data_IF_752694300597
#
_entry.id   IF_752694300597
#
_cell.length_a   1.000
_cell.length_b   1.000
_cell.length_c   1.000
_cell.angle_alpha   90.00
_cell.angle_beta   90.00
_cell.angle_gamma   90.00
#
_symmetry.space_group_name_H-M   'P 1'
#
loop_
_entity.id
_entity.type
_entity.pdbx_description
1 polymer ?
#
# COMPACT_ATOMS: atom_id res chain seq x y z
N UNK A 1 -57.46 -37.53 -35.16
CA UNK A 1 -57.48 -36.09 -34.58
C UNK A 1 -57.21 -35.61 -32.96
N UNK A 2 -55.70 -36.27 -32.69
CA UNK A 2 -55.56 -36.28 -31.45
C UNK A 2 -54.82 -34.48 -30.48
N UNK A 3 -55.33 -34.30 -30.48
CA UNK A 3 -54.67 -33.27 -29.49
C UNK A 3 -55.18 -33.33 -28.17
N UNK A 4 -54.99 -34.33 -27.38
CA UNK A 4 -56.00 -34.29 -25.99
C UNK A 4 -54.95 -34.95 -24.98
N UNK A 5 -53.65 -35.75 -25.88
CA UNK A 5 -52.78 -36.47 -24.63
C UNK A 5 -51.31 -35.73 -24.15
N UNK A 6 -51.26 -34.04 -24.88
CA UNK A 6 -50.05 -33.44 -24.47
C UNK A 6 -50.63 -32.48 -23.01
N UNK A 7 -52.09 -32.14 -23.14
CA UNK A 7 -52.18 -31.54 -22.07
C UNK A 7 -52.77 -32.31 -20.57
N UNK A 8 -52.93 -33.83 -20.87
CA UNK A 8 -53.40 -34.22 -19.56
C UNK A 8 -52.37 -34.87 -18.78
N UNK A 9 -51.40 -35.67 -19.98
CA UNK A 9 -49.70 -35.53 -19.23
C UNK A 9 -49.30 -34.45 -18.03
N UNK A 10 -49.61 -33.16 -18.81
CA UNK A 10 -49.08 -32.20 -18.23
C UNK A 10 -49.41 -31.88 -16.84
N UNK A 11 -50.91 -32.23 -16.79
CA UNK A 11 -51.72 -31.90 -15.87
C UNK A 11 -51.78 -32.93 -14.47
N UNK A 12 -51.20 -34.00 -14.63
CA UNK A 12 -51.06 -35.04 -13.49
C UNK A 12 -50.51 -34.80 -12.35
N UNK A 13 -50.95 -34.62 -11.17
CA UNK A 13 -50.36 -33.90 -9.88
C UNK A 13 -48.78 -34.56 -9.75
N UNK A 14 -48.77 -35.77 -10.13
CA UNK A 14 -47.35 -36.19 -10.04
C UNK A 14 -46.64 -35.70 -10.92
N UNK A 15 -46.80 -35.53 -12.23
CA UNK A 15 -46.10 -34.59 -12.96
C UNK A 15 -45.99 -33.18 -12.55
N UNK A 16 -46.43 -32.18 -11.95
CA UNK A 16 -46.59 -30.85 -10.80
C UNK A 16 -45.47 -31.19 -9.98
N UNK A 17 -45.40 -32.17 -9.28
CA UNK A 17 -44.66 -32.52 -8.04
C UNK A 17 -42.97 -32.31 -8.35
N UNK A 18 -42.94 -33.30 -9.76
CA UNK A 18 -41.64 -33.56 -9.97
C UNK A 18 -41.41 -32.43 -10.50
N UNK A 19 -41.84 -31.40 -11.53
CA UNK A 19 -41.48 -29.81 -11.72
C UNK A 19 -41.00 -29.09 -11.15
N UNK A 20 -41.82 -29.28 -9.75
CA UNK A 20 -41.48 -28.64 -8.78
C UNK A 20 -40.55 -28.72 -7.69
N UNK A 21 -39.76 -30.24 -7.92
CA UNK A 21 -38.82 -30.57 -7.38
C UNK A 21 -37.43 -30.25 -8.07
N UNK A 22 -37.81 -30.23 -9.86
CA UNK A 22 -36.13 -30.19 -10.03
C UNK A 22 -36.38 -28.06 -10.20
N UNK A 23 -37.72 -27.38 -9.92
CA UNK A 23 -37.22 -25.71 -9.77
C UNK A 23 -36.61 -25.98 -8.19
N UNK A 24 -36.85 -26.33 -7.69
CA UNK A 24 -36.19 -26.31 -6.15
C UNK A 24 -34.89 -26.97 -6.61
N UNK A 25 -34.56 -27.68 -6.92
CA UNK A 25 -32.79 -28.44 -6.80
C UNK A 25 -32.34 -27.23 -7.77
N UNK A 26 -32.59 -27.05 -8.45
CA UNK A 26 -32.01 -25.51 -9.60
C UNK A 26 -32.03 -24.27 -8.69
N UNK A 27 -33.27 -24.15 -7.77
CA UNK A 27 -32.74 -22.84 -6.91
C UNK A 27 -31.72 -23.13 -5.77
N UNK A 28 -31.59 -24.07 -5.52
CA UNK A 28 -30.73 -23.88 -4.40
C UNK A 28 -29.24 -24.54 -4.70
N UNK A 29 -29.33 -24.85 -5.73
CA UNK A 29 -28.22 -24.84 -6.97
C UNK A 29 -27.63 -23.45 -7.11
N UNK A 30 -28.31 -22.79 -7.20
CA UNK A 30 -27.80 -20.86 -7.79
C UNK A 30 -27.31 -20.55 -6.47
N UNK A 31 -28.56 -21.19 -5.32
CA UNK A 31 -28.22 -19.92 -4.01
C UNK A 31 -26.77 -21.22 -3.10
N UNK A 32 -26.47 -22.22 -3.54
CA UNK A 32 -25.32 -22.78 -3.13
C UNK A 32 -24.03 -21.91 -3.76
N UNK A 33 -23.95 -21.60 -5.31
CA UNK A 33 -23.27 -21.19 -5.96
C UNK A 33 -23.35 -19.40 -5.85
N UNK A 34 -24.16 -18.41 -5.43
CA UNK A 34 -24.13 -17.59 -5.41
C UNK A 34 -23.19 -17.44 -3.57
N UNK A 35 -23.78 -18.29 -2.60
CA UNK A 35 -23.11 -17.97 -1.21
C UNK A 35 -21.26 -18.79 -1.20
N UNK A 36 -21.02 -19.44 -2.32
CA UNK A 36 -19.92 -19.41 -2.29
C UNK A 36 -18.84 -18.88 -3.02
N UNK A 37 -19.29 -18.21 -4.15
CA UNK A 37 -18.66 -16.82 -4.93
C UNK A 37 -18.52 -15.61 -3.71
N UNK A 38 -19.86 -15.88 -3.31
CA UNK A 38 -19.72 -14.42 -1.71
C UNK A 38 -18.67 -14.69 -0.88
N UNK A 39 -18.50 -15.98 -0.56
CA UNK A 39 -17.38 -16.14 0.30
C UNK A 39 -16.04 -16.33 -0.30
N UNK A 40 -15.97 -16.94 -1.38
CA UNK A 40 -14.52 -16.40 -2.28
C UNK A 40 -13.99 -15.24 -2.90
N UNK A 41 -15.01 -14.20 -3.08
CA UNK A 41 -14.81 -13.00 -3.61
C UNK A 41 -14.64 -12.11 -2.14
N UNK A 42 -15.10 -12.52 -0.74
CA UNK A 42 -14.80 -12.15 0.35
C UNK A 42 -13.71 -12.25 1.09
N UNK A 43 -13.14 -13.39 0.59
CA UNK A 43 -11.61 -13.88 1.33
C UNK A 43 -10.90 -13.29 0.69
N UNK A 44 -10.80 -13.14 -0.74
CA UNK A 44 -9.58 -12.49 -2.14
C UNK A 44 -9.73 -11.52 -1.72
N UNK A 45 -10.79 -10.29 -1.62
CA UNK A 45 -11.01 -9.15 -1.05
C UNK A 45 -9.94 -8.54 0.13
N UNK A 46 -10.11 -9.46 1.46
CA UNK A 46 -9.45 -9.54 2.67
C UNK A 46 -8.13 -9.65 2.09
N UNK A 47 -7.66 -10.95 1.35
CA UNK A 47 -6.07 -10.92 0.96
C UNK A 47 -5.56 -10.16 0.51
N UNK A 48 -5.86 -10.07 -0.52
CA UNK A 48 -5.51 -8.62 -1.41
C UNK A 48 -5.45 -6.76 -0.61
N UNK A 49 -6.11 -7.19 0.29
CA UNK A 49 -5.88 -5.69 1.29
C UNK A 49 -4.55 -6.04 2.45
N UNK A 50 -4.53 -7.28 2.50
CA UNK A 50 -3.30 -7.37 3.43
C UNK A 50 -2.70 -7.33 2.89
N UNK A 51 -2.34 -8.03 1.45
CA UNK A 51 -1.32 -8.30 0.71
C UNK A 51 -0.57 -6.48 0.10
N UNK A 52 -1.90 -5.56 0.24
CA UNK A 52 -1.30 -4.10 -0.44
C UNK A 52 -0.89 -3.54 1.09
N UNK A 53 -1.20 -3.75 2.27
CA UNK A 53 -0.62 -3.18 3.89
C UNK A 53 0.66 -3.73 4.05
N UNK A 54 1.08 -4.90 3.33
CA UNK A 54 2.66 -5.49 3.29
C UNK A 54 3.29 -4.57 2.23
N UNK A 55 2.74 -4.22 1.26
CA UNK A 55 3.76 -3.65 0.16
C UNK A 55 3.97 -2.43 1.11
N UNK A 56 2.77 -1.83 1.57
CA UNK A 56 2.82 -0.12 1.47
C UNK A 56 3.76 -0.18 2.66
N UNK A 57 4.15 -1.36 3.72
CA UNK A 57 4.95 -1.41 5.04
C UNK A 57 6.27 -1.61 4.21
N UNK A 58 6.89 -2.65 3.27
CA UNK A 58 7.85 -2.70 3.21
C UNK A 58 8.41 -1.60 1.75
N UNK A 59 7.58 -0.39 1.38
CA UNK A 59 8.21 0.66 1.07
C UNK A 59 8.27 1.70 1.75
N UNK A 60 7.51 1.53 2.76
CA UNK A 60 8.10 2.43 4.12
C UNK A 60 9.53 2.00 4.85
N UNK A 61 9.74 1.02 4.59
CA UNK A 61 11.10 0.52 5.67
C UNK A 61 11.99 0.80 4.52
N UNK A 62 11.77 0.53 3.10
CA UNK A 62 12.55 1.13 1.86
C UNK A 62 13.11 2.29 1.90
N UNK A 63 12.02 3.38 2.20
CA UNK A 63 11.97 4.98 2.45
C UNK A 63 13.28 5.06 3.70
N UNK A 64 13.01 4.52 4.67
CA UNK A 64 13.46 4.82 5.74
C UNK A 64 15.14 4.45 5.99
N UNK A 65 15.01 3.22 5.29
CA UNK A 65 16.45 3.24 4.75
C UNK A 65 17.22 3.95 4.01
N UNK A 66 16.84 4.45 3.03
CA UNK A 66 17.27 5.12 2.31
C UNK A 66 17.51 6.90 2.66
N UNK A 67 16.67 7.01 3.54
CA UNK A 67 16.90 8.14 4.30
C UNK A 67 18.21 7.93 5.16
N UNK A 68 18.36 6.43 5.65
CA UNK A 68 19.53 6.44 6.72
C UNK A 68 20.97 6.68 6.23
N UNK A 69 20.43 5.90 4.94
CA UNK A 69 22.11 5.45 4.04
C UNK A 69 22.44 6.96 3.51
N UNK A 70 21.55 7.97 3.21
CA UNK A 70 21.84 9.39 2.53
C UNK A 70 22.58 10.39 4.15
N UNK A 71 21.47 10.38 4.85
CA UNK A 71 22.25 10.49 6.30
C UNK A 71 23.66 10.07 6.91
N UNK A 72 23.55 9.13 6.75
CA UNK A 72 25.42 8.00 7.07
C UNK A 72 26.03 8.43 5.54
N UNK A 73 25.81 8.58 4.55
CA UNK A 73 27.12 8.49 3.40
C UNK A 73 27.54 10.26 3.97
N UNK A 74 26.47 10.94 4.17
CA UNK A 74 27.06 12.69 4.30
C UNK A 74 28.15 12.91 5.81
N UNK A 75 27.76 11.77 6.74
CA UNK A 75 28.50 11.61 8.21
C UNK A 75 29.87 11.04 7.86
N UNK A 76 30.13 10.25 6.60
CA UNK A 76 31.03 9.52 6.44
C UNK A 76 32.31 10.27 5.40
N UNK A 77 31.35 11.15 4.65
CA UNK A 77 32.05 11.80 3.76
C UNK A 77 32.53 11.23 2.42
N UNK A 78 32.18 10.40 2.40
CA UNK A 78 31.78 9.11 1.19
C UNK A 78 31.89 9.98 -0.22
N UNK A 79 30.86 10.90 -0.34
CA UNK A 79 30.46 11.65 -1.69
C UNK A 79 31.22 13.09 -1.98
N UNK A 80 32.42 13.47 -0.87
CA UNK A 80 33.06 14.65 -0.69
C UNK A 80 33.77 15.29 -2.02
N UNK A 81 33.43 16.18 -2.83
CA UNK A 81 33.97 16.57 -3.87
C UNK A 81 35.60 17.28 -3.09
N UNK A 82 36.42 17.44 -3.88
CA UNK A 82 37.40 18.18 -3.58
C UNK A 82 37.48 19.49 -3.31
N UNK A 83 36.35 20.25 -3.83
CA UNK A 83 35.76 21.55 -3.30
C UNK A 83 35.40 21.67 -2.25
N UNK A 84 34.90 20.89 -1.64
CA UNK A 84 33.96 20.23 -0.26
C UNK A 84 32.49 20.68 -0.28
N UNK A 85 31.75 20.27 -1.32
CA UNK A 85 30.75 20.06 -2.13
C UNK A 85 30.19 18.62 -1.86
N UNK A 86 28.96 18.28 -1.47
CA UNK A 86 28.57 17.08 -1.34
C UNK A 86 27.90 16.81 -2.80
N UNK A 87 28.05 15.58 -3.20
CA UNK A 87 27.27 15.03 -4.39
C UNK A 87 26.15 13.49 -3.53
N UNK A 88 24.85 13.49 -3.23
CA UNK A 88 24.20 12.42 -2.80
C UNK A 88 24.75 11.10 -4.04
N UNK A 89 24.30 9.90 -3.54
CA UNK A 89 24.35 8.81 -4.41
C UNK A 89 23.23 8.76 -5.15
N UNK A 90 22.99 8.62 -6.52
CA UNK A 90 21.83 8.48 -7.08
C UNK A 90 20.68 7.50 -7.16
N UNK A 91 21.73 6.23 -6.68
CA UNK A 91 20.94 5.14 -6.93
C UNK A 91 19.97 5.26 -5.39
N UNK A 92 20.61 5.86 -4.38
CA UNK A 92 19.94 5.49 -3.33
C UNK A 92 18.64 6.88 -3.39
N UNK A 93 19.21 7.91 -3.74
CA UNK A 93 18.10 8.91 -3.66
C UNK A 93 16.82 8.24 -4.82
N UNK A 94 17.24 7.71 -6.11
CA UNK A 94 16.18 6.86 -6.51
C UNK A 94 15.29 5.87 -5.86
N UNK A 95 16.06 5.30 -4.67
CA UNK A 95 15.33 4.12 -4.07
C UNK A 95 14.25 5.40 -3.15
N UNK A 96 14.68 6.25 -2.62
CA UNK A 96 14.04 7.20 -2.05
C UNK A 96 12.51 7.69 -2.64
N UNK A 97 13.05 8.03 -3.50
CA UNK A 97 11.29 8.45 -4.47
C UNK A 97 10.33 7.59 -5.20
N UNK A 98 11.36 6.50 -5.60
CA UNK A 98 10.94 5.09 -6.00
C UNK A 98 9.41 4.47 -4.44
N UNK A 99 9.95 4.82 -3.35
CA UNK A 99 9.45 4.25 -2.48
C UNK A 99 8.12 5.27 -2.50
N UNK A 100 8.51 6.53 -1.77
CA UNK A 100 7.43 7.58 -1.64
C UNK A 100 6.15 7.48 -3.20
N UNK A 101 6.98 7.12 -4.60
CA UNK A 101 5.82 6.98 -5.67
C UNK A 101 5.10 5.49 -5.03
N UNK A 102 5.73 4.64 -4.75
CA UNK A 102 4.68 3.52 -4.57
C UNK A 102 3.89 3.51 -3.54
N UNK A 103 4.51 4.13 -2.61
CA UNK A 103 2.87 4.59 -1.15
C UNK A 103 2.12 5.51 -1.91
N UNK A 104 2.58 6.72 -2.52
CA UNK A 104 1.71 7.47 -3.34
C UNK A 104 0.31 6.51 -3.97
N UNK A 105 0.92 5.45 -5.09
CA UNK A 105 0.15 4.68 -5.82
C UNK A 105 -0.26 3.76 -5.01
N UNK A 106 -0.21 3.20 -3.90
CA UNK A 106 -0.45 2.45 -2.85
C UNK A 106 -2.06 2.91 -2.07
N UNK A 107 -2.07 3.95 -1.84
CA UNK A 107 -2.64 5.39 -0.99
C UNK A 107 -4.09 5.46 -2.38
N UNK A 108 -3.35 5.80 -3.47
CA UNK A 108 -4.42 6.26 -4.41
C UNK A 108 -5.89 5.11 -4.93
N UNK A 109 -4.62 4.15 -5.14
CA UNK A 109 -5.46 2.53 -5.24
C UNK A 109 -6.09 1.94 -4.37
N UNK A 110 -5.52 1.99 -3.15
CA UNK A 110 -6.12 0.76 -2.18
C UNK A 110 -6.28 1.72 -0.62
N UNK A 111 -6.23 2.63 -0.62
CA UNK A 111 -6.31 3.51 1.03
C UNK A 111 -6.28 4.87 0.64
N UNK A 112 -7.72 5.26 -0.01
CA UNK A 112 -8.46 6.86 -0.43
C UNK A 112 -7.94 7.23 0.81
N UNK A 113 -8.72 7.10 1.88
CA UNK A 113 -8.52 7.55 3.25
C UNK A 113 -7.33 7.57 4.37
N UNK A 114 -6.31 7.18 3.62
CA UNK A 114 -5.02 7.18 4.39
C UNK A 114 -4.28 8.90 4.65
N UNK A 115 -3.79 8.88 5.86
CA UNK A 115 -3.02 10.10 6.18
C UNK A 115 -1.36 10.15 5.05
N UNK A 116 -1.57 10.40 4.41
CA UNK A 116 -0.68 10.33 3.98
C UNK A 116 -0.50 10.99 2.79
N UNK A 117 0.70 12.22 2.99
CA UNK A 117 1.19 12.86 1.44
C UNK A 117 2.73 12.83 1.48
N UNK A 118 3.33 12.91 0.23
CA UNK A 118 4.20 12.42 -0.13
C UNK A 118 5.15 14.02 0.12
N UNK A 119 4.73 14.76 0.27
CA UNK A 119 5.55 16.54 0.75
C UNK A 119 6.37 16.05 1.46
N UNK A 120 5.36 16.17 2.65
CA UNK A 120 5.92 15.78 4.09
C UNK A 120 6.90 14.22 4.27
N UNK A 121 7.14 14.26 2.97
CA UNK A 121 8.30 12.68 3.15
C UNK A 121 9.28 13.24 2.35
N UNK A 122 9.24 14.07 1.79
CA UNK A 122 10.18 14.68 0.48
C UNK A 122 11.55 14.79 1.19
N UNK A 123 12.85 14.85 0.65
CA UNK A 123 14.26 15.13 0.82
C UNK A 123 14.64 16.41 1.43
N UNK A 124 13.52 17.44 0.97
CA UNK A 124 13.69 18.50 1.47
C UNK A 124 13.21 18.91 2.88
N UNK A 125 12.35 18.09 3.84
CA UNK A 125 12.53 18.02 4.72
C UNK A 125 13.82 17.42 5.67
N UNK A 126 15.09 16.78 5.12
CA UNK A 126 16.09 16.85 5.88
C UNK A 126 17.16 17.60 5.53
N UNK A 127 17.36 18.65 5.85
CA UNK A 127 18.33 19.56 6.44
C UNK A 127 19.62 19.74 6.03
N UNK A 128 20.07 18.54 6.33
CA UNK A 128 21.56 17.80 6.29
C UNK A 128 21.54 17.89 4.91
N UNK A 129 20.46 17.20 3.92
CA UNK A 129 21.54 16.71 2.73
C UNK A 129 21.26 18.06 1.87
N UNK A 130 20.43 19.13 2.38
CA UNK A 130 20.91 20.35 1.86
C UNK A 130 21.97 20.93 2.08
N UNK A 131 22.15 21.35 3.19
CA UNK A 131 23.63 21.34 3.54
C UNK A 131 24.81 21.10 2.90
N UNK A 132 25.24 19.81 2.80
CA UNK A 132 25.79 19.35 1.90
C UNK A 132 26.24 19.30 0.74
N UNK A 133 24.86 19.60 -0.02
CA UNK A 133 24.64 19.58 -1.33
C UNK A 133 25.08 20.84 -1.62
N UNK A 134 24.63 22.15 -0.90
CA UNK A 134 24.81 23.24 -1.73
C UNK A 134 26.12 24.08 -0.68
N UNK A 135 26.63 23.24 0.22
CA UNK A 135 28.44 23.56 0.53
C UNK A 135 28.00 23.89 1.67
N UNK A 136 27.17 24.51 2.76
CA UNK A 136 27.24 25.06 3.60
C UNK A 136 27.66 24.28 4.53
N UNK A 137 27.77 23.06 4.25
CA UNK A 137 28.68 22.47 5.55
C UNK A 137 30.51 22.75 5.51
N UNK A 138 30.60 23.32 3.73
CA UNK A 138 32.09 23.57 3.84
C UNK A 138 32.25 24.53 4.23
N UNK A 139 31.44 26.13 4.02
CA UNK A 139 31.49 27.12 4.41
C UNK A 139 31.17 27.36 5.63
N UNK A 140 31.12 26.41 6.77
CA UNK A 140 30.56 26.37 8.43
C UNK A 140 29.75 27.53 8.23
N UNK A 141 28.42 27.87 7.38
CA UNK A 141 27.52 28.82 7.71
C UNK A 141 26.47 28.08 7.89
N UNK A 142 26.14 26.83 8.32
CA UNK A 142 24.93 25.99 8.75
C UNK A 142 25.43 25.02 10.25
N UNK A 143 24.87 25.01 11.15
CA UNK A 143 24.67 24.73 12.25
C UNK A 143 24.57 22.85 11.64
N UNK A 144 25.84 22.33 11.36
CA UNK A 144 25.43 20.96 11.06
C UNK A 144 24.91 20.21 12.00
N UNK A 145 25.25 19.97 13.23
CA UNK A 145 24.77 19.45 14.38
C UNK A 145 23.42 19.59 14.54
N UNK A 146 22.45 20.47 14.51
CA UNK A 146 21.35 21.04 14.40
C UNK A 146 20.85 20.23 13.19
N UNK A 147 21.39 20.85 11.98
CA UNK A 147 20.60 19.95 10.78
C UNK A 147 21.06 18.56 10.40
N UNK A 148 21.72 17.26 11.22
CA UNK A 148 22.30 16.67 11.49
C UNK A 148 20.78 15.96 12.75
N UNK A 149 20.68 16.26 13.25
CA UNK A 149 19.43 16.55 14.61
C UNK A 149 17.70 16.32 14.01
N UNK A 150 18.00 17.09 12.90
CA UNK A 150 16.45 17.64 12.77
C UNK A 150 16.17 16.54 11.30
N UNK A 151 17.18 16.35 10.68
CA UNK A 151 17.09 15.13 9.65
C UNK A 151 16.62 13.71 10.18
N UNK A 152 17.11 13.47 10.95
CA UNK A 152 17.41 12.18 12.04
C UNK A 152 15.82 11.99 12.92
N UNK A 153 15.71 13.40 13.66
CA UNK A 153 14.23 12.96 13.77
C UNK A 153 12.77 13.36 13.09
N UNK A 154 13.40 13.73 11.78
CA UNK A 154 12.30 13.90 10.63
C UNK A 154 12.00 12.01 10.10
N UNK A 155 13.32 11.54 9.99
CA UNK A 155 13.22 9.73 9.65
C UNK A 155 12.35 9.08 10.55
N UNK A 156 12.36 9.38 12.21
CA UNK A 156 12.58 8.67 13.43
C UNK A 156 10.64 9.25 13.53
N UNK A 157 10.27 10.46 13.40
CA UNK A 157 8.69 10.96 13.08
C UNK A 157 8.02 9.90 11.85
N UNK A 158 8.92 10.08 10.91
CA UNK A 158 7.96 9.70 9.67
C UNK A 158 7.80 7.67 9.91
N UNK A 159 9.10 7.39 10.49
CA UNK A 159 8.75 6.15 10.49
C UNK A 159 7.44 5.70 11.49
N UNK A 160 7.69 5.94 12.52
CA UNK A 160 6.39 5.68 13.86
C UNK A 160 5.06 6.50 12.65
N UNK A 161 5.33 7.10 12.24
CA UNK A 161 3.64 7.77 11.39
C UNK A 161 3.75 6.26 10.81
N UNK A 162 4.27 5.86 9.57
CA UNK A 162 3.57 4.92 8.75
C UNK A 162 3.41 3.40 9.59
N UNK A 163 4.26 3.42 10.47
CA UNK A 163 3.56 2.59 11.76
C UNK A 163 2.86 2.50 12.06
N UNK A 164 1.89 3.56 12.43
CA UNK A 164 0.58 3.91 12.99
C UNK A 164 -0.38 3.39 11.87
N UNK A 165 -0.06 4.14 10.78
CA UNK A 165 -0.88 3.89 9.61
C UNK A 165 -1.44 2.51 8.79
N UNK A 166 0.12 1.25 9.28
CA UNK A 166 0.19 0.28 8.97
C UNK A 166 -1.07 -0.31 9.86
N UNK A 167 -1.29 -0.15 10.98
CA UNK A 167 -1.64 -0.13 12.76
C UNK A 167 -3.39 -0.41 11.98
N UNK A 168 -3.26 1.02 11.68
CA UNK A 168 -4.80 1.55 11.56
C UNK A 168 -5.40 1.31 10.12
N UNK A 169 -4.18 0.56 9.18
CA UNK A 169 -4.95 -0.80 8.13
C UNK A 169 -5.19 -1.50 8.51
N UNK A 170 -4.73 -1.98 9.16
CA UNK A 170 -4.74 -3.77 9.85
C UNK A 170 -6.00 -3.67 10.52
N UNK A 171 -5.79 -2.84 11.38
CA UNK A 171 -7.22 -2.92 12.86
C UNK A 171 -8.77 -2.58 11.66
N UNK A 172 -8.74 -1.46 10.62
CA UNK A 172 -9.77 -1.86 9.87
C UNK A 172 -10.51 -2.81 8.72
N UNK A 173 -9.48 -3.80 8.41
CA UNK A 173 -9.46 -4.86 8.13
C UNK A 173 -9.74 -5.81 8.81
N UNK A 174 -9.97 -6.02 9.69
CA UNK A 174 -10.06 -7.35 10.98
C UNK A 174 -11.77 -7.06 10.76
N UNK A 175 -12.48 -6.47 10.38
CA UNK A 175 -14.12 -6.63 10.50
C UNK A 175 -14.46 -7.42 8.74
#
# INVERSE_FOLDING_TARGET
MEPDTITTVINSPENWVRFLAIIISVVIAILVLLANQYFANKRERKKIVCEKIEEFYEASISYTKACDELITDIQLMKYKRESGYYDNDPVIYSQLVDSLIKMEMLQGLYFPNMDFKKEDYSINKMPIIWDAISGEMARRTSDVESSYKQSRKHVEVSSEHFREICISLMQKTKI
#
